data_IF_175490853926
#
_entry.id   IF_175490853926
#
_cell.length_a   1.000
_cell.length_b   1.000
_cell.length_c   1.000
_cell.angle_alpha   90.00
_cell.angle_beta   90.00
_cell.angle_gamma   90.00
#
_symmetry.space_group_name_H-M   'P 1'
#
loop_
_entity.id
_entity.type
_entity.pdbx_description
1 polymer ?
#
# COMPACT_ATOMS: atom_id res chain seq x y z
N UNK A 1 -13.50 -4.85 24.70
CA UNK A 1 -12.08 -5.07 25.10
C UNK A 1 -11.61 -3.28 25.93
N UNK A 2 -10.16 -3.06 25.81
CA UNK A 2 -9.50 -2.21 26.33
C UNK A 2 -9.92 -0.58 26.39
N UNK A 3 -10.59 -0.53 24.73
CA UNK A 3 -11.24 0.67 24.05
C UNK A 3 -12.50 0.99 24.95
N UNK A 4 -13.11 -0.40 25.19
CA UNK A 4 -14.85 0.19 25.43
C UNK A 4 -14.35 0.53 27.12
N UNK A 5 -13.31 -0.20 27.91
CA UNK A 5 -13.53 0.43 29.20
C UNK A 5 -13.33 1.92 29.44
N UNK A 6 -12.55 2.58 28.36
CA UNK A 6 -12.55 3.93 28.67
C UNK A 6 -13.59 4.61 28.23
N UNK A 7 -14.70 4.23 28.03
CA UNK A 7 -15.79 5.02 27.42
C UNK A 7 -16.04 5.86 26.73
N UNK A 8 -15.86 5.98 25.81
CA UNK A 8 -15.38 6.81 24.82
C UNK A 8 -16.68 7.10 23.92
N UNK A 9 -17.28 8.43 24.03
CA UNK A 9 -18.17 9.16 22.99
C UNK A 9 -17.94 8.79 21.66
N UNK A 10 -16.90 8.45 21.11
CA UNK A 10 -16.46 7.98 19.33
C UNK A 10 -15.33 7.48 20.03
N UNK A 11 -15.10 6.51 18.52
CA UNK A 11 -14.06 6.11 17.95
C UNK A 11 -13.04 6.40 16.89
N UNK A 12 -11.78 6.66 16.13
CA UNK A 12 -11.72 6.71 15.09
C UNK A 12 -10.21 5.95 14.15
N UNK A 13 -10.60 5.07 13.89
CA UNK A 13 -9.22 3.66 13.92
C UNK A 13 -9.03 3.16 12.27
N UNK A 14 -8.12 2.79 11.67
CA UNK A 14 -7.68 2.26 10.47
C UNK A 14 -7.93 0.35 10.42
N UNK A 15 -8.85 0.44 10.01
CA UNK A 15 -9.47 -0.99 9.87
C UNK A 15 -8.66 -2.26 8.89
N UNK A 16 -7.44 -1.97 9.10
CA UNK A 16 -6.12 -3.04 8.53
C UNK A 16 -6.80 -4.42 8.11
N UNK A 17 -7.03 -4.65 8.53
CA UNK A 17 -7.46 -6.33 8.80
C UNK A 17 -8.82 -6.88 9.24
N UNK A 18 -9.75 -7.23 7.80
CA UNK A 18 -11.33 -7.18 7.72
C UNK A 18 -11.82 -8.09 8.95
N UNK A 19 -11.14 -8.98 9.39
CA UNK A 19 -11.57 -10.64 9.95
C UNK A 19 -11.46 -9.76 11.77
N UNK A 20 -10.23 -9.17 11.87
CA UNK A 20 -11.05 -8.65 13.47
C UNK A 20 -10.94 -7.50 13.71
N UNK A 21 -11.67 -6.88 12.53
CA UNK A 21 -12.36 -5.35 12.72
C UNK A 21 -13.97 -5.69 12.89
N UNK A 22 -14.18 -6.52 12.04
CA UNK A 22 -15.92 -7.32 12.10
C UNK A 22 -16.37 -7.21 13.80
N UNK A 23 -15.40 -7.54 14.66
CA UNK A 23 -16.11 -8.41 16.35
C UNK A 23 -15.76 -6.82 16.68
N UNK A 24 -15.23 -6.29 16.25
CA UNK A 24 -14.78 -4.78 16.91
C UNK A 24 -16.31 -3.43 16.77
N UNK A 25 -16.24 -3.62 15.51
CA UNK A 25 -17.42 -2.81 14.78
C UNK A 25 -18.79 -3.15 15.19
N UNK A 26 -18.66 -4.48 15.31
CA UNK A 26 -20.23 -5.06 15.99
C UNK A 26 -20.22 -5.05 17.73
N UNK A 27 -18.74 -4.98 18.30
CA UNK A 27 -18.97 -4.75 20.06
C UNK A 27 -19.53 -2.85 19.61
N UNK A 28 -18.75 -1.97 19.19
CA UNK A 28 -19.11 -0.32 19.01
C UNK A 28 -20.21 -0.31 18.90
N UNK A 29 -21.01 -0.65 17.28
CA UNK A 29 -22.76 -0.70 17.52
C UNK A 29 -23.14 -1.08 18.12
N UNK A 30 -23.11 -2.43 19.31
CA UNK A 30 -24.07 -2.57 20.33
C UNK A 30 -24.02 -1.82 21.65
N UNK A 31 -23.23 -0.68 21.56
CA UNK A 31 -22.75 0.29 22.65
C UNK A 31 -23.13 1.91 22.19
N UNK A 32 -23.79 1.72 20.80
CA UNK A 32 -23.84 3.40 20.09
C UNK A 32 -22.96 3.71 20.41
N UNK A 33 -22.01 3.43 20.28
CA UNK A 33 -20.58 4.27 19.98
C UNK A 33 -20.43 4.73 18.64
N UNK A 34 -20.25 5.75 18.19
CA UNK A 34 -20.11 6.14 16.27
C UNK A 34 -18.08 5.84 16.06
N UNK A 35 -18.02 5.64 14.94
CA UNK A 35 -16.80 5.19 14.92
C UNK A 35 -17.04 5.79 13.01
N UNK A 36 -15.47 6.77 12.61
CA UNK A 36 -14.86 6.58 11.56
C UNK A 36 -13.74 5.98 11.25
N UNK A 37 -13.52 5.25 9.82
CA UNK A 37 -12.74 5.05 9.33
C UNK A 37 -11.50 5.81 9.03
N UNK A 38 -9.71 5.79 9.43
CA UNK A 38 -8.84 6.68 8.29
C UNK A 38 -8.10 5.42 7.76
N UNK A 39 -7.38 6.26 7.19
CA UNK A 39 -6.10 5.30 6.04
C UNK A 39 -6.85 4.15 5.22
N UNK A 40 -7.50 3.50 5.63
CA UNK A 40 -8.54 1.73 4.69
C UNK A 40 -9.29 2.09 5.54
N UNK A 41 -10.39 1.21 4.50
CA UNK A 41 -11.45 1.23 4.39
C UNK A 41 -12.27 0.41 4.03
N UNK A 42 -13.36 -0.29 5.02
CA UNK A 42 -14.35 -1.69 4.70
C UNK A 42 -15.57 -1.41 4.20
N UNK A 43 -15.65 -1.47 3.11
CA UNK A 43 -17.23 -0.95 2.62
C UNK A 43 -18.36 -1.33 3.40
N UNK A 44 -18.36 -2.66 3.64
CA UNK A 44 -19.79 -3.79 4.19
C UNK A 44 -19.73 -3.22 5.77
N UNK A 45 -19.08 -2.37 6.42
CA UNK A 45 -19.18 -1.78 7.55
C UNK A 45 -19.93 -0.58 7.80
N UNK A 46 -20.78 0.15 8.27
CA UNK A 46 -21.76 1.15 9.14
C UNK A 46 -21.14 2.21 9.50
N UNK A 47 -19.98 2.56 9.10
CA UNK A 47 -18.48 3.84 9.37
C UNK A 47 -19.84 5.48 9.26
N UNK A 48 -19.62 5.87 10.27
CA UNK A 48 -20.30 7.69 9.83
C UNK A 48 -19.61 7.81 8.49
N UNK A 49 -18.01 7.65 8.31
CA UNK A 49 -17.41 8.04 7.26
C UNK A 49 -15.98 7.46 7.18
N UNK A 50 -15.31 7.89 6.05
CA UNK A 50 -13.84 7.32 5.97
C UNK A 50 -12.83 8.51 5.22
N UNK A 51 -12.01 8.96 5.88
CA UNK A 51 -10.92 9.81 5.47
C UNK A 51 -9.83 9.01 5.40
N UNK A 52 -9.66 9.04 4.02
CA UNK A 52 -8.17 8.05 3.20
C UNK A 52 -8.43 8.50 1.78
N UNK A 53 -7.20 7.59 1.11
CA UNK A 53 -7.10 7.87 0.14
C UNK A 53 -8.28 6.56 -0.99
N UNK A 54 -8.49 7.14 -1.92
CA UNK A 54 -9.07 6.09 -2.67
C UNK A 54 -7.76 4.94 -3.59
N UNK A 55 -8.10 3.63 -2.92
CA UNK A 55 -6.55 3.27 -3.16
C UNK A 55 -6.96 2.40 -4.28
N UNK A 56 -8.37 2.13 -4.86
CA UNK A 56 -7.97 1.59 -6.15
C UNK A 56 -7.70 2.29 -7.25
N UNK A 57 -8.55 3.74 -7.16
CA UNK A 57 -7.90 4.96 -8.08
C UNK A 57 -6.53 5.37 -7.76
N UNK A 58 -5.80 4.94 -6.80
CA UNK A 58 -4.46 5.17 -6.20
C UNK A 58 -3.52 4.22 -7.51
N UNK A 59 -3.89 2.91 -6.82
CA UNK A 59 -3.06 1.64 -8.08
C UNK A 59 -3.50 1.89 -9.35
N UNK A 60 -4.78 2.01 -9.87
CA UNK A 60 -4.79 2.94 -11.65
C UNK A 60 -4.43 4.07 -11.73
N UNK A 61 -3.77 5.07 -11.36
CA UNK A 61 -3.23 6.00 -11.09
C UNK A 61 -1.38 5.73 -11.32
N UNK A 62 -1.26 5.02 -10.48
CA UNK A 62 0.58 4.39 -10.08
C UNK A 62 0.54 3.53 -11.59
N UNK A 63 -0.17 2.63 -12.23
CA UNK A 63 -0.13 1.96 -13.21
C UNK A 63 0.32 2.90 -14.42
N UNK A 64 -0.31 3.95 -14.73
CA UNK A 64 -0.27 4.68 -15.31
C UNK A 64 0.49 5.92 -15.62
N UNK A 65 1.65 5.94 -14.43
CA UNK A 65 2.77 6.25 -13.81
C UNK A 65 3.96 5.81 -14.26
N UNK A 66 3.77 4.47 -14.02
CA UNK A 66 4.62 3.58 -14.07
C UNK A 66 5.16 3.39 -15.57
N UNK A 67 4.14 3.09 -16.10
CA UNK A 67 4.11 3.05 -17.22
C UNK A 67 4.36 4.45 -18.51
N UNK A 68 4.20 5.84 -17.90
CA UNK A 68 5.01 6.83 -18.33
C UNK A 68 6.13 7.05 -17.94
N UNK A 69 7.19 6.26 -17.24
CA UNK A 69 8.48 5.97 -16.97
C UNK A 69 9.24 4.86 -17.80
N UNK A 70 8.53 3.78 -17.95
CA UNK A 70 9.30 2.61 -18.44
C UNK A 70 8.63 2.58 -19.92
N UNK A 71 8.10 3.71 -20.99
CA UNK A 71 7.80 4.03 -21.66
C UNK A 71 6.38 3.06 -22.88
N UNK A 72 6.05 3.11 -24.04
CA UNK A 72 5.02 2.44 -24.24
C UNK A 72 5.33 1.35 -24.93
N UNK A 73 6.56 0.32 -24.79
CA UNK A 73 7.11 -0.69 -25.53
C UNK A 73 7.34 -1.60 -24.03
N UNK A 74 7.43 -1.05 -23.12
CA UNK A 74 8.02 -2.34 -21.55
C UNK A 74 7.08 -3.34 -21.76
N UNK A 75 7.92 -4.46 -22.10
CA UNK A 75 7.23 -5.78 -22.11
C UNK A 75 6.79 -6.30 -20.89
N UNK A 76 7.90 -5.87 -19.72
CA UNK A 76 7.64 -6.79 -18.33
C UNK A 76 7.80 -5.68 -17.42
N UNK A 77 7.07 -6.34 -16.13
CA UNK A 77 6.64 -5.37 -14.65
C UNK A 77 7.04 -6.23 -13.94
N UNK A 78 7.25 -5.67 -12.69
CA UNK A 78 7.18 -7.04 -11.11
C UNK A 78 6.43 -6.00 -10.35
N UNK A 79 5.43 -6.68 -9.88
CA UNK A 79 5.14 -6.50 -8.16
C UNK A 79 5.40 -7.46 -7.35
N UNK A 80 6.07 -6.46 -6.31
CA UNK A 80 6.87 -6.52 -5.20
C UNK A 80 5.50 -6.60 -4.14
N UNK A 81 5.56 -7.90 -3.37
CA UNK A 81 4.32 -8.10 -2.38
C UNK A 81 5.04 -8.53 -0.62
N UNK A 82 4.90 -7.97 0.21
CA UNK A 82 5.17 -8.26 1.45
C UNK A 82 3.97 -9.22 2.01
N UNK A 83 4.68 -10.54 2.07
CA UNK A 83 3.67 -11.53 2.68
C UNK A 83 3.59 -11.69 4.05
N UNK A 84 2.92 -10.91 5.17
CA UNK A 84 3.21 -11.76 6.40
C UNK A 84 2.18 -13.33 6.86
N UNK A 85 2.53 -13.37 7.65
CA UNK A 85 1.57 -14.44 7.88
C UNK A 85 0.43 -15.62 7.36
N UNK A 86 0.84 -15.55 5.54
CA UNK A 86 0.23 -15.82 4.26
C UNK A 86 -0.74 -14.48 4.39
N UNK A 87 -0.84 -13.82 4.74
CA UNK A 87 -1.85 -12.61 4.32
C UNK A 87 -1.23 -11.68 3.25
N UNK A 88 -1.61 -11.47 2.27
CA UNK A 88 -0.98 -10.62 1.48
C UNK A 88 -1.73 -9.14 1.89
N UNK A 89 -1.00 -8.36 2.44
CA UNK A 89 -0.92 -7.18 2.66
C UNK A 89 -2.32 -6.71 3.43
N UNK A 90 -2.71 -5.65 3.55
CA UNK A 90 -3.72 -4.87 3.66
C UNK A 90 -4.34 -4.97 2.81
N UNK A 91 -6.16 -5.00 3.00
CA UNK A 91 -7.24 -4.32 1.92
C UNK A 91 -6.57 -2.95 1.18
N UNK A 92 -6.36 -2.24 1.87
CA UNK A 92 -5.93 -1.09 1.15
C UNK A 92 -4.56 -1.49 -0.10
N UNK A 93 -3.25 -2.45 0.33
CA UNK A 93 -2.54 -3.12 -1.03
C UNK A 93 -2.89 -3.55 -1.77
N UNK A 94 -4.32 -4.76 -1.52
CA UNK A 94 -4.91 -5.41 -2.57
C UNK A 94 -6.48 -4.20 -3.76
N UNK A 95 -6.73 -3.47 -2.37
CA UNK A 95 -7.37 -2.77 -4.18
C UNK A 95 -5.99 -1.97 -4.78
N UNK A 96 -5.25 -1.39 -4.25
CA UNK A 96 -3.75 -0.68 -4.87
C UNK A 96 -3.92 -1.54 -6.28
N UNK A 97 -3.45 -2.84 -6.16
CA UNK A 97 -3.33 -3.61 -6.54
C UNK A 97 -4.09 -3.93 -7.64
N UNK A 98 -5.29 -4.37 -7.46
CA UNK A 98 -6.40 -4.33 -8.56
C UNK A 98 -6.58 -3.04 -9.48
N UNK A 99 -6.79 -2.02 -8.55
CA UNK A 99 -6.72 -1.11 -9.81
C UNK A 99 -5.55 -0.48 -10.60
N UNK A 100 -4.27 -1.03 -10.57
CA UNK A 100 -2.96 -1.01 -11.00
C UNK A 100 -3.22 -1.86 -12.62
N UNK A 101 -3.67 -3.65 -11.62
CA UNK A 101 -4.18 -4.31 -12.85
C UNK A 101 -5.29 -3.75 -13.63
N UNK A 102 -6.14 -3.39 -13.11
CA UNK A 102 -7.38 -2.75 -14.56
C UNK A 102 -6.89 -2.18 -15.17
N UNK A 103 -5.96 -0.89 -14.95
CA UNK A 103 -5.50 -0.08 -15.91
C UNK A 103 -4.85 -0.90 -16.77
N UNK A 104 -3.75 -2.04 -16.74
CA UNK A 104 -2.45 -2.33 -17.25
C UNK A 104 -3.42 -3.58 -18.49
N UNK A 105 -4.49 -4.08 -18.02
CA UNK A 105 -5.41 -4.81 -18.73
C UNK A 105 -5.89 -3.94 -19.94
N UNK A 106 -6.66 -2.68 -19.38
CA UNK A 106 -7.35 -1.84 -20.41
C UNK A 106 -5.97 -1.37 -21.56
N UNK A 107 -4.84 -0.83 -21.45
CA UNK A 107 -4.51 -0.25 -21.55
C UNK A 107 -2.61 -0.55 -22.51
N UNK A 108 -2.30 -1.90 -21.96
CA UNK A 108 -1.26 -2.45 -21.98
C UNK A 108 -1.65 -3.84 -21.52
N UNK A 109 -2.47 -4.57 -22.49
CA UNK A 109 -2.70 -5.48 -22.37
C UNK A 109 -1.54 -7.35 -22.44
N UNK A 110 -0.82 -6.67 -23.24
CA UNK A 110 0.39 -7.29 -23.68
C UNK A 110 1.69 -7.28 -22.87
N UNK A 111 1.56 -6.35 -21.71
CA UNK A 111 2.40 -6.59 -20.40
C UNK A 111 2.63 -7.19 -19.98
N UNK A 112 3.55 -8.76 -19.68
CA UNK A 112 3.77 -9.14 -18.60
C UNK A 112 3.69 -8.95 -17.06
N UNK A 113 3.06 -9.25 -16.49
CA UNK A 113 2.94 -8.69 -14.55
C UNK A 113 3.74 -9.94 -13.80
N UNK A 114 4.78 -9.73 -13.40
CA UNK A 114 5.62 -10.55 -12.79
C UNK A 114 5.02 -10.53 -11.30
N UNK A 115 4.79 -11.14 -10.11
CA UNK A 115 4.75 -11.02 -9.17
C UNK A 115 5.72 -11.46 -8.08
N UNK A 116 6.52 -10.63 -7.11
CA UNK A 116 7.27 -11.47 -6.49
C UNK A 116 7.19 -11.24 -4.63
N UNK A 117 6.82 -12.30 -3.91
CA UNK A 117 6.21 -12.26 -2.78
C UNK A 117 7.40 -12.49 -1.91
N UNK A 118 7.94 -11.51 -1.27
CA UNK A 118 8.48 -11.34 -0.34
C UNK A 118 7.78 -12.03 1.69
N UNK A 119 8.53 -12.98 1.92
CA UNK A 119 7.84 -13.93 3.04
C UNK A 119 9.11 -13.20 4.41
N UNK A 120 10.53 -12.88 3.99
CA UNK A 120 10.76 -13.23 5.18
C UNK A 120 10.79 -12.08 6.26
N UNK A 121 11.41 -12.83 7.37
CA UNK A 121 11.40 -11.77 8.84
C UNK A 121 12.99 -11.39 9.04
N UNK A 122 13.52 -11.43 7.75
CA UNK A 122 15.43 -11.26 8.20
C UNK A 122 15.39 -10.33 6.43
N UNK A 123 16.01 -9.55 6.40
CA UNK A 123 16.40 -8.63 5.42
C UNK A 123 17.21 -9.32 4.53
N UNK A 124 18.27 -10.30 4.72
CA UNK A 124 19.02 -11.12 4.21
C UNK A 124 18.29 -12.20 3.42
N UNK A 125 17.08 -12.65 3.69
CA UNK A 125 16.12 -13.59 2.88
C UNK A 125 15.55 -13.05 2.13
N UNK A 126 15.25 -11.56 2.06
CA UNK A 126 14.75 -10.58 0.71
C UNK A 126 15.47 -10.72 0.26
N UNK A 127 16.81 -10.01 0.30
CA UNK A 127 17.85 -9.98 -0.74
C UNK A 127 18.01 -11.18 -1.59
N UNK A 128 17.85 -12.53 -0.96
CA UNK A 128 18.40 -13.95 -1.57
C UNK A 128 17.50 -13.75 -2.66
N UNK A 129 16.16 -13.39 -2.23
CA UNK A 129 14.67 -14.13 -3.14
C UNK A 129 15.08 -12.87 -4.27
N UNK A 130 15.28 -11.94 -4.01
CA UNK A 130 15.67 -10.54 -4.82
C UNK A 130 16.77 -10.93 -6.03
N UNK A 131 17.44 -11.43 -5.28
CA UNK A 131 19.35 -11.71 -6.31
C UNK A 131 18.78 -13.64 -7.72
N UNK A 132 17.69 -14.32 -6.66
CA UNK A 132 17.29 -15.08 -7.68
C UNK A 132 16.35 -14.56 -8.82
N UNK A 133 15.77 -13.72 -8.42
CA UNK A 133 14.58 -13.24 -9.19
C UNK A 133 14.73 -12.43 -10.07
N UNK A 134 16.04 -11.70 -10.26
CA UNK A 134 16.84 -10.38 -11.13
C UNK A 134 17.85 -11.59 -11.33
N UNK A 135 18.24 -12.74 -11.44
CA UNK A 135 19.01 -13.94 -12.60
C UNK A 135 18.20 -14.48 -13.44
N UNK A 136 16.80 -14.78 -12.91
CA UNK A 136 15.80 -15.16 -13.61
C UNK A 136 14.99 -14.77 -14.67
N UNK A 137 15.28 -13.28 -14.21
CA UNK A 137 14.80 -12.34 -15.09
C UNK A 137 15.38 -11.19 -15.26
N UNK A 138 16.04 -11.10 -15.90
CA UNK A 138 17.32 -9.93 -16.34
C UNK A 138 16.88 -9.22 -16.97
N UNK A 139 15.73 -9.13 -17.41
CA UNK A 139 14.93 -8.29 -18.47
C UNK A 139 13.75 -7.04 -17.93
N UNK A 140 13.85 -7.57 -16.46
CA UNK A 140 12.75 -6.66 -15.92
C UNK A 140 13.01 -5.50 -15.44
N UNK A 141 12.92 -4.46 -15.50
CA UNK A 141 13.03 -3.04 -15.32
C UNK A 141 12.27 -2.02 -14.95
N UNK A 142 11.15 -2.62 -14.23
CA UNK A 142 10.31 -1.69 -14.24
C UNK A 142 9.34 -2.72 -12.43
N UNK A 143 8.64 -1.74 -11.92
CA UNK A 143 8.34 -2.68 -10.43
C UNK A 143 7.69 -1.87 -9.86
N UNK A 144 7.16 -2.16 -9.14
CA UNK A 144 6.06 -1.33 -8.02
C UNK A 144 5.52 -2.14 -6.37
N UNK A 145 6.14 -1.82 -6.10
CA UNK A 145 5.35 -2.04 -4.16
C UNK A 145 4.20 -1.35 -3.67
N UNK A 146 2.75 -1.84 -3.51
CA UNK A 146 1.88 -1.14 -2.51
C UNK A 146 1.61 -0.61 -1.79
N UNK A 147 3.11 -0.89 -0.60
CA UNK A 147 2.80 -0.85 0.75
C UNK A 147 4.02 0.25 1.09
N UNK A 148 3.89 0.85 1.84
CA UNK A 148 5.21 1.81 2.64
C UNK A 148 7.00 1.07 2.83
N UNK A 149 6.78 0.02 2.35
CA UNK A 149 8.36 -0.30 2.29
C UNK A 149 9.00 -0.96 1.30
N UNK A 150 8.79 0.38 0.09
CA UNK A 150 9.42 0.32 -1.12
C UNK A 150 11.22 0.55 -0.61
N UNK A 151 11.23 0.65 0.16
CA UNK A 151 13.49 1.10 0.84
C UNK A 151 13.63 -0.40 0.65
N UNK A 152 12.91 -1.29 1.00
CA UNK A 152 13.59 -2.73 0.91
C UNK A 152 14.27 -2.96 -0.55
N UNK A 153 13.42 -2.93 -1.29
CA UNK A 153 14.28 -3.01 -2.79
C UNK A 153 14.73 -1.80 -3.65
N UNK A 154 14.86 -0.59 -2.67
CA UNK A 154 15.51 0.75 -3.17
C UNK A 154 16.38 0.47 -2.58
N UNK A 155 17.23 -0.23 -1.17
CA UNK A 155 18.30 -0.52 -0.48
C UNK A 155 18.88 -1.66 -1.50
N UNK A 156 18.15 -2.82 -2.01
CA UNK A 156 18.63 -3.55 -2.25
C UNK A 156 19.26 -3.11 -3.96
N UNK A 157 18.88 -2.38 -4.83
CA UNK A 157 18.61 -1.76 -6.24
C UNK A 157 20.47 -1.18 -5.96
N UNK A 158 20.88 0.06 -4.91
CA UNK A 158 21.87 0.44 -4.39
C UNK A 158 23.01 -0.49 -3.89
N UNK A 159 23.04 -1.41 -3.31
CA UNK A 159 23.87 -2.17 -3.39
C UNK A 159 24.17 -3.48 -4.04
N UNK A 160 23.34 -3.26 -5.13
CA UNK A 160 23.56 -3.98 -6.44
C UNK A 160 24.19 -2.96 -7.64
N UNK A 161 24.35 -1.69 -7.26
CA UNK A 161 24.19 -1.16 -8.37
C UNK A 161 23.89 -0.89 -9.78
N UNK A 162 22.12 -1.79 -9.62
CA UNK A 162 21.14 -1.54 -10.79
C UNK A 162 20.22 -0.36 -10.66
N UNK A 163 20.88 0.53 -11.65
CA UNK A 163 20.54 2.20 -11.97
C UNK A 163 19.58 1.87 -13.16
N UNK A 164 19.28 0.77 -13.61
CA UNK A 164 18.33 1.26 -15.00
C UNK A 164 17.07 -0.41 -14.27
N UNK A 165 16.72 0.40 -13.43
CA UNK A 165 15.45 -0.30 -12.60
C UNK A 165 14.84 1.19 -12.45
N UNK A 166 13.37 1.33 -13.20
CA UNK A 166 12.26 1.89 -12.32
C UNK A 166 11.34 1.37 -11.30
N UNK A 167 11.65 1.60 -9.89
CA UNK A 167 11.34 1.38 -9.16
C UNK A 167 10.11 2.74 -8.54
N UNK A 168 8.76 1.93 -8.20
CA UNK A 168 7.61 2.85 -7.43
C UNK A 168 7.57 2.34 -6.51
N UNK A 169 6.93 3.47 -5.71
CA UNK A 169 6.35 2.88 -3.71
C UNK A 169 5.34 3.91 -3.55
N UNK A 170 5.01 3.63 -2.09
CA UNK A 170 3.82 4.71 -1.60
C UNK A 170 4.47 4.77 0.34
N UNK A 171 4.07 5.76 0.36
CA UNK A 171 4.67 6.87 1.25
C UNK A 171 5.80 7.11 1.59
N UNK A 172 5.73 8.28 2.20
CA UNK A 172 7.19 9.25 2.58
C UNK A 172 8.32 8.63 3.51
N UNK A 173 8.36 7.58 4.35
CA UNK A 173 8.78 6.61 5.09
C UNK A 173 10.38 7.19 4.81
N UNK A 174 10.93 7.71 6.03
CA UNK A 174 12.78 8.70 5.98
C UNK A 174 13.33 7.48 4.44
N UNK A 175 13.27 6.57 5.04
CA UNK A 175 14.04 5.43 3.90
C UNK A 175 13.63 5.47 2.77
N UNK A 176 12.67 5.46 2.30
CA UNK A 176 12.43 5.64 0.70
C UNK A 176 12.41 7.19 0.22
N UNK A 177 12.54 7.61 1.43
CA UNK A 177 12.66 9.29 0.70
C UNK A 177 14.41 9.19 0.43
N UNK A 178 15.27 8.58 1.45
CA UNK A 178 16.67 8.36 1.24
C UNK A 178 16.94 7.33 0.33
N UNK A 179 16.20 6.57 -0.68
CA UNK A 179 16.01 5.70 -1.73
C UNK A 179 16.02 6.65 -2.76
N UNK A 180 14.93 7.49 -2.83
CA UNK A 180 14.33 8.35 -3.73
C UNK A 180 15.51 9.67 -4.14
N UNK A 181 16.20 10.13 -3.01
CA UNK A 181 17.39 11.12 -2.95
C UNK A 181 18.70 10.63 -3.70
N UNK A 182 18.42 8.81 -3.82
CA UNK A 182 19.42 8.21 -3.98
C UNK A 182 19.74 7.84 -5.56
N UNK A 183 18.14 8.24 -5.98
CA UNK A 183 17.69 7.51 -7.06
C UNK A 183 17.50 6.08 -7.62
N UNK A 184 17.31 4.86 -6.48
CA UNK A 184 17.03 3.59 -6.68
C UNK A 184 15.13 4.09 -6.06
N UNK A 185 15.16 4.62 -5.94
CA UNK A 185 13.21 4.65 -6.40
C UNK A 185 13.28 5.52 -6.99
N UNK A 186 12.25 5.55 -7.97
CA UNK A 186 11.76 6.84 -9.12
C UNK A 186 10.38 7.53 -8.48
N UNK A 187 9.85 6.97 -7.84
CA UNK A 187 8.53 7.99 -7.63
C UNK A 187 7.48 7.38 -6.46
N UNK A 188 7.32 8.49 -5.80
CA UNK A 188 6.87 7.92 -4.56
C UNK A 188 5.50 8.34 -4.80
N UNK A 189 4.07 7.32 -3.96
CA UNK A 189 2.90 8.23 -4.51
C UNK A 189 2.80 8.33 -2.65
N UNK A 190 2.66 9.49 -1.98
CA UNK A 190 2.03 10.09 -1.18
C UNK A 190 0.77 10.22 -0.45
N UNK A 191 0.58 9.95 0.71
CA UNK A 191 -0.77 10.40 1.37
C UNK A 191 -0.48 11.46 2.34
N UNK A 192 -1.44 12.23 2.81
CA UNK A 192 -1.89 13.31 3.74
C UNK A 192 -2.32 12.57 4.89
N UNK A 193 -1.55 11.70 5.92
CA UNK A 193 -1.99 11.67 7.00
C UNK A 193 -2.52 12.62 8.33
N UNK A 194 -1.81 13.23 8.12
CA UNK A 194 -2.03 14.42 8.99
C UNK A 194 -3.29 15.56 8.97
N UNK A 195 -3.58 15.63 7.38
CA UNK A 195 -5.18 16.21 7.07
C UNK A 195 -5.94 15.08 7.13
N UNK A 196 -6.03 13.53 6.89
CA UNK A 196 -6.62 12.81 7.30
C UNK A 196 -6.93 12.42 8.62
N UNK A 197 -6.07 12.45 9.79
CA UNK A 197 -6.48 12.68 10.91
C UNK A 197 -7.66 13.74 11.43
N UNK A 198 -6.56 14.92 11.08
CA UNK A 198 -7.51 16.81 11.64
C UNK A 198 -9.07 16.09 11.10
N UNK A 199 -8.94 15.93 9.64
CA UNK A 199 -10.88 15.91 9.06
C UNK A 199 -11.12 15.11 9.95
N UNK A 200 -10.45 13.86 10.05
CA UNK A 200 -11.61 12.77 10.78
C UNK A 200 -11.89 12.94 12.03
N UNK A 201 -11.04 13.39 12.64
CA UNK A 201 -11.31 14.25 14.48
C UNK A 201 -12.34 14.93 14.51
N UNK A 202 -12.53 15.88 13.07
CA UNK A 202 -13.30 17.25 13.34
C UNK A 202 -14.65 16.69 12.57
N UNK A 203 -14.47 15.78 12.02
CA UNK A 203 -15.96 15.13 11.46
C UNK A 203 -16.60 14.61 12.66
N UNK A 204 -15.73 13.86 13.47
CA UNK A 204 -16.60 12.59 14.64
C UNK A 204 -16.83 14.12 15.92
N UNK A 205 -15.88 14.78 16.27
CA UNK A 205 -16.60 15.88 17.40
C UNK A 205 -17.75 16.19 16.81
N UNK A 206 -17.56 17.07 15.01
CA UNK A 206 -18.81 17.84 14.82
C UNK A 206 -20.09 16.70 15.02
N UNK A 207 -20.14 15.42 14.80
CA UNK A 207 -21.49 14.49 14.94
C UNK A 207 -21.70 14.20 16.63
N UNK A 208 -20.63 14.48 17.12
CA UNK A 208 -21.19 14.78 18.61
C UNK A 208 -21.60 15.86 19.83
N UNK A 209 -21.53 16.63 19.10
CA UNK A 209 -21.97 18.01 19.19
C UNK A 209 -23.20 18.58 19.00
#
# INVERSE_FOLDING_TARGET
GQILALEPDGVMFAPTVPQYTKPFTDELTQHNIPYIYIDSNIKEEPALSFYGQNSHQSGYFAARMLMLLAGEDAQEIVIFRKINEGIVGSNQQERREIGFREYMQEHHPACRIWELDLHAKRDSEDTLMLDEFFQEHPTVKNGITFNSKAYIIGEYLLKKQKKDFNLMGYDLLQRNVDCLKQGSIFFLIAQQPTLQGFDGIKALCGYLI
#
